data_IF_507163977258
#
_entry.id   IF_507163977258
#
_cell.length_a   1.000
_cell.length_b   1.000
_cell.length_c   1.000
_cell.angle_alpha   90.00
_cell.angle_beta   90.00
_cell.angle_gamma   90.00
#
_symmetry.space_group_name_H-M   'P 1'
#
loop_
_entity.id
_entity.type
_entity.pdbx_description
1 polymer ?
#
# COMPACT_ATOMS: atom_id res chain seq x y z
N UNK A 1 4.25 -2.64 20.24
CA UNK A 1 4.37 -1.35 19.20
C UNK A 1 3.93 -1.55 17.96
N UNK A 2 4.96 -2.24 17.01
CA UNK A 2 4.71 -2.58 15.40
C UNK A 2 3.80 -2.82 14.38
N UNK A 3 2.87 -3.88 15.33
CA UNK A 3 1.57 -4.53 14.67
C UNK A 3 0.85 -3.30 14.66
N UNK A 4 0.50 -2.71 15.82
CA UNK A 4 -0.55 -1.19 16.09
C UNK A 4 -0.10 -0.23 14.80
N UNK A 5 1.35 0.39 15.39
CA UNK A 5 1.75 1.65 14.44
C UNK A 5 1.90 0.76 12.42
N UNK A 6 1.86 -0.05 11.93
CA UNK A 6 1.74 -0.67 10.72
C UNK A 6 0.21 -0.72 10.40
N UNK A 7 -1.05 -1.10 11.42
CA UNK A 7 -2.23 -1.03 11.11
C UNK A 7 -2.62 0.68 11.11
N UNK A 8 -2.07 1.23 12.02
CA UNK A 8 -2.50 2.92 11.93
C UNK A 8 -2.11 3.68 10.77
N UNK A 9 -1.21 3.34 10.41
CA UNK A 9 -0.47 3.81 8.73
C UNK A 9 -1.42 3.35 7.57
N UNK A 10 -1.76 2.07 7.70
CA UNK A 10 -2.54 1.46 7.04
C UNK A 10 -3.87 1.89 6.68
N UNK A 11 -4.13 2.31 7.94
CA UNK A 11 -6.10 2.90 7.92
C UNK A 11 -5.83 4.29 7.60
N UNK A 12 -4.68 5.39 7.91
CA UNK A 12 -4.90 6.28 7.37
C UNK A 12 -4.76 6.52 5.52
N UNK A 13 -3.63 5.18 5.14
CA UNK A 13 -3.89 5.03 4.02
C UNK A 13 -4.75 5.23 3.00
N UNK A 14 -5.72 3.99 3.88
CA UNK A 14 -7.09 3.82 3.08
C UNK A 14 -7.76 4.83 3.34
N UNK A 15 -7.97 5.87 4.43
CA UNK A 15 -8.73 7.19 4.26
C UNK A 15 -8.18 7.80 3.18
N UNK A 16 -6.78 8.31 3.50
CA UNK A 16 -6.07 9.20 2.52
C UNK A 16 -6.60 9.02 0.72
N UNK A 17 -6.58 7.87 0.56
CA UNK A 17 -7.13 7.02 -0.48
C UNK A 17 -8.80 7.45 -1.68
N UNK A 18 -9.65 7.09 -0.19
CA UNK A 18 -10.90 7.47 -0.01
C UNK A 18 -11.01 9.36 -0.34
N UNK A 19 -10.94 10.11 1.20
CA UNK A 19 -11.19 11.17 0.87
C UNK A 19 -10.18 12.52 0.85
N UNK A 20 -8.91 12.30 0.00
CA UNK A 20 -8.07 12.95 0.04
C UNK A 20 -7.17 13.44 1.64
N UNK A 21 -6.64 14.42 1.18
CA UNK A 21 -6.20 15.18 2.58
C UNK A 21 -7.05 14.81 3.95
N UNK A 22 -6.22 14.42 4.94
CA UNK A 22 -7.15 13.62 6.01
C UNK A 22 -6.34 14.28 7.28
N UNK A 23 -7.11 14.79 8.06
CA UNK A 23 -6.59 14.76 9.54
C UNK A 23 -5.69 13.47 10.03
N UNK A 24 -4.58 13.87 10.60
CA UNK A 24 -3.84 13.07 11.18
C UNK A 24 -4.11 12.62 12.70
N UNK A 25 -4.51 12.01 13.32
CA UNK A 25 -4.83 10.73 14.58
C UNK A 25 -3.69 10.02 14.99
N UNK A 26 -3.07 10.12 15.50
CA UNK A 26 -2.23 9.60 16.80
C UNK A 26 -1.98 9.03 17.88
N UNK A 27 -2.92 9.56 18.81
CA UNK A 27 -3.07 9.57 19.68
C UNK A 27 -4.66 9.54 20.04
N UNK A 28 -5.57 8.92 20.68
CA UNK A 28 -6.73 8.75 21.88
C UNK A 28 -7.40 10.26 21.87
N UNK A 29 -8.12 10.99 21.05
CA UNK A 29 -9.05 11.92 21.37
C UNK A 29 -10.15 11.64 21.98
N UNK A 30 -10.57 12.14 23.72
CA UNK A 30 -11.45 12.09 24.43
C UNK A 30 -12.99 12.66 23.63
N UNK A 31 -13.97 11.84 24.11
CA UNK A 31 -15.59 12.00 23.21
C UNK A 31 -15.98 13.61 23.33
N UNK A 32 -15.47 14.10 24.67
CA UNK A 32 -15.38 15.85 24.99
C UNK A 32 -14.69 16.54 24.18
N UNK A 33 -13.64 16.56 23.52
CA UNK A 33 -12.65 16.96 23.61
C UNK A 33 -12.88 18.22 22.45
N UNK A 34 -13.32 19.51 22.43
CA UNK A 34 -14.08 20.42 22.06
C UNK A 34 -13.64 20.64 20.58
N UNK A 35 -14.68 20.91 19.73
CA UNK A 35 -14.22 20.92 18.26
C UNK A 35 -13.58 21.95 17.87
N UNK A 36 -12.92 22.78 18.43
CA UNK A 36 -11.83 23.78 18.03
C UNK A 36 -10.16 23.40 18.69
N UNK A 37 -10.58 22.30 18.89
CA UNK A 37 -9.04 21.51 19.29
C UNK A 37 -8.86 20.15 18.42
N UNK A 38 -9.46 19.77 17.44
CA UNK A 38 -9.74 19.42 16.22
C UNK A 38 -8.58 19.48 15.52
N UNK A 39 -7.40 18.79 14.63
CA UNK A 39 -6.59 19.27 13.57
C UNK A 39 -7.48 19.13 12.70
N UNK A 40 -7.22 20.31 11.75
CA UNK A 40 -8.21 20.22 10.56
C UNK A 40 -7.08 19.51 9.25
N UNK A 41 -8.03 19.29 8.19
CA UNK A 41 -7.00 18.76 7.41
C UNK A 41 -5.86 18.72 7.16
N UNK A 42 -4.01 17.95 7.22
CA UNK A 42 -3.31 18.12 6.66
C UNK A 42 -2.91 18.13 5.20
N UNK A 43 -1.86 19.00 4.48
CA UNK A 43 -1.78 19.04 3.19
C UNK A 43 -1.56 17.17 2.81
N UNK A 44 -1.91 16.97 1.44
CA UNK A 44 -1.74 15.50 0.92
C UNK A 44 -0.33 15.12 1.06
N UNK A 45 0.43 15.87 0.84
CA UNK A 45 1.75 15.30 0.69
C UNK A 45 2.30 15.21 1.91
N UNK A 46 2.16 15.98 3.30
CA UNK A 46 2.43 16.06 4.53
C UNK A 46 1.55 14.62 4.79
N UNK A 47 0.73 14.28 4.48
CA UNK A 47 -0.13 13.10 4.95
C UNK A 47 0.89 11.53 4.11
N UNK A 48 1.45 11.51 3.00
CA UNK A 48 1.99 10.67 2.73
C UNK A 48 3.17 10.54 3.59
N UNK A 49 4.05 11.65 3.35
CA UNK A 49 5.23 11.41 4.40
C UNK A 49 5.23 10.75 5.77
N UNK A 50 4.08 11.20 6.77
CA UNK A 50 3.61 10.78 7.91
C UNK A 50 3.48 9.15 7.56
N UNK A 51 2.86 8.82 6.76
CA UNK A 51 2.04 7.26 6.73
C UNK A 51 3.65 6.51 6.53
N UNK A 52 4.21 7.04 5.58
CA UNK A 52 5.79 6.37 5.07
C UNK A 52 6.52 5.99 6.15
N UNK A 53 6.54 7.50 7.14
CA UNK A 53 7.44 7.41 8.32
C UNK A 53 7.00 6.24 9.41
N UNK A 54 5.69 5.88 9.24
CA UNK A 54 5.37 5.39 10.42
C UNK A 54 5.46 3.60 9.86
N UNK A 55 5.29 3.35 8.42
CA UNK A 55 5.49 1.93 7.86
C UNK A 55 7.21 1.90 8.02
N UNK A 56 7.74 2.84 7.94
CA UNK A 56 9.61 2.65 7.69
C UNK A 56 9.52 2.29 9.19
N UNK A 57 9.05 2.87 10.10
CA UNK A 57 9.42 3.01 11.85
C UNK A 57 9.19 1.53 12.06
N UNK A 58 7.74 0.95 11.98
CA UNK A 58 7.06 -0.48 11.65
C UNK A 58 7.87 -1.63 11.58
N UNK A 59 8.04 -1.21 9.92
CA UNK A 59 9.41 -2.34 8.99
C UNK A 59 10.57 -2.67 9.83
N UNK A 60 11.00 -1.78 10.96
CA UNK A 60 12.15 -1.81 11.89
C UNK A 60 12.32 -2.86 12.85
N UNK A 61 10.91 -3.27 13.22
CA UNK A 61 10.49 -4.23 14.33
C UNK A 61 10.05 -5.51 13.90
N UNK A 62 8.99 -5.10 12.81
CA UNK A 62 8.26 -6.53 12.42
C UNK A 62 9.39 -7.79 11.42
N UNK A 63 9.14 -8.91 11.87
CA UNK A 63 9.69 -10.18 10.90
C UNK A 63 9.45 -9.84 9.71
N UNK A 64 10.48 -10.26 9.00
CA UNK A 64 10.37 -10.07 7.44
C UNK A 64 9.22 -11.02 6.76
N UNK A 65 8.94 -12.20 7.10
CA UNK A 65 7.70 -13.77 7.08
C UNK A 65 7.60 -13.98 8.68
N UNK A 66 6.43 -14.88 8.53
CA UNK A 66 5.59 -15.36 9.69
C UNK A 66 5.78 -16.54 9.19
N UNK A 67 6.53 -17.54 9.81
CA UNK A 67 6.52 -19.19 9.66
C UNK A 67 5.64 -19.99 10.46
N UNK A 68 4.54 -19.47 11.48
CA UNK A 68 4.13 -20.32 12.47
C UNK A 68 2.85 -19.95 12.14
N UNK A 69 1.60 -20.88 11.99
CA UNK A 69 0.77 -20.83 11.10
C UNK A 69 -0.70 -20.23 11.62
N UNK A 70 -0.63 -19.76 13.20
CA UNK A 70 -1.27 -18.88 13.97
C UNK A 70 -1.07 -17.86 13.63
N UNK A 71 0.16 -17.26 13.37
CA UNK A 71 0.28 -15.92 13.13
C UNK A 71 0.46 -15.58 11.42
N UNK A 72 0.04 -16.14 10.74
CA UNK A 72 -0.74 -16.10 9.59
C UNK A 72 -1.77 -14.85 9.17
N UNK A 73 -1.12 -14.06 8.39
CA UNK A 73 -2.31 -12.46 8.33
C UNK A 73 -1.51 -11.42 9.22
N UNK A 74 -0.68 -12.05 10.09
CA UNK A 74 -0.51 -10.52 10.80
C UNK A 74 0.74 -9.92 9.98
N UNK A 75 0.89 -8.48 10.86
CA UNK A 75 1.93 -7.41 9.74
C UNK A 75 3.03 -8.14 9.45
N UNK A 76 3.78 -7.53 8.66
CA UNK A 76 5.13 -8.17 8.70
C UNK A 76 6.11 -6.79 8.19
N UNK A 77 7.51 -7.06 7.98
CA UNK A 77 8.12 -5.90 7.40
C UNK A 77 7.88 -5.43 6.00
N UNK A 78 8.35 -7.00 5.33
CA UNK A 78 7.70 -6.87 3.89
C UNK A 78 6.04 -6.48 3.20
N UNK A 79 5.11 -6.83 4.17
CA UNK A 79 3.56 -5.83 4.22
C UNK A 79 3.67 -4.64 4.28
N UNK A 80 4.34 -3.92 5.61
CA UNK A 80 4.80 -2.85 5.78
C UNK A 80 5.47 -2.07 3.81
N UNK A 81 6.80 -2.26 3.93
CA UNK A 81 7.06 -1.82 2.60
C UNK A 81 6.26 -2.10 1.55
N UNK A 82 5.44 -3.21 1.36
CA UNK A 82 4.81 -3.16 -0.11
C UNK A 82 3.60 -2.15 0.28
N UNK A 83 3.15 -1.86 1.36
CA UNK A 83 2.05 -0.86 1.59
C UNK A 83 2.63 0.40 1.45
N UNK A 84 3.92 0.70 1.87
CA UNK A 84 4.74 1.97 1.69
C UNK A 84 5.23 2.12 -0.08
N UNK A 85 5.41 1.09 -0.84
CA UNK A 85 5.60 1.31 -2.28
C UNK A 85 4.32 1.65 -3.01
N UNK A 86 3.01 0.91 -2.46
CA UNK A 86 1.80 1.55 -3.37
C UNK A 86 0.98 2.87 -2.82
N UNK A 87 1.51 3.27 -1.94
CA UNK A 87 1.22 4.73 -1.42
C UNK A 87 1.91 5.82 -2.17
N UNK A 88 3.40 5.94 -2.47
CA UNK A 88 3.91 6.22 -3.14
C UNK A 88 4.26 6.40 -4.19
N UNK A 89 3.49 4.96 -4.83
CA UNK A 89 3.03 5.09 -6.21
C UNK A 89 1.75 5.94 -6.82
N UNK A 90 0.45 5.85 -5.90
CA UNK A 90 -0.59 6.31 -5.70
C UNK A 90 -0.12 8.15 -5.58
N UNK A 91 0.56 8.35 -4.51
CA UNK A 91 1.26 9.77 -4.30
C UNK A 91 1.60 9.96 -5.49
N UNK A 92 2.27 9.83 -6.43
CA UNK A 92 3.44 10.04 -7.78
C UNK A 92 2.39 10.26 -8.67
N UNK A 93 1.16 9.41 -8.68
CA UNK A 93 0.15 9.52 -9.78
C UNK A 93 -0.51 11.10 -10.66
N UNK A 94 -0.70 10.98 -11.62
CA UNK A 94 -1.04 12.70 -12.13
C UNK A 94 -1.80 13.32 -11.27
N UNK A 95 -2.98 13.04 -10.61
CA UNK A 95 -3.81 13.11 -9.88
C UNK A 95 -3.66 14.31 -8.61
N UNK A 96 -2.70 13.26 -7.78
CA UNK A 96 -1.52 13.93 -7.06
C UNK A 96 -0.43 14.57 -7.20
N UNK A 97 -0.21 14.73 -8.44
CA UNK A 97 1.31 15.37 -8.88
C UNK A 97 1.09 16.24 -10.04
N UNK A 98 0.49 17.45 -9.56
CA UNK A 98 0.69 18.54 -10.94
C UNK A 98 -0.78 18.74 -11.19
N UNK A 99 -1.94 17.58 -11.02
CA UNK A 99 -3.16 17.60 -11.98
C UNK A 99 -4.34 17.50 -11.14
N UNK A 100 -4.38 18.19 -10.16
CA UNK A 100 -5.71 18.05 -9.17
C UNK A 100 -6.40 18.71 -9.83
N UNK A 101 -8.03 18.36 -10.10
CA UNK A 101 -8.81 19.38 -10.50
C UNK A 101 -9.06 20.72 -9.95
N UNK A 102 -9.25 21.00 -8.79
CA UNK A 102 -9.26 21.77 -7.82
C UNK A 102 -7.93 22.84 -6.97
N UNK A 103 -7.37 23.61 -7.86
CA UNK A 103 -6.10 24.24 -7.76
C UNK A 103 -6.08 24.88 -6.43
N UNK A 104 -7.41 25.96 -6.06
CA UNK A 104 -7.25 26.48 -4.67
C UNK A 104 -8.01 25.85 -3.45
N UNK A 105 -7.62 24.46 -3.35
CA UNK A 105 -8.17 23.78 -2.02
C UNK A 105 -7.76 24.09 -1.15
N UNK A 106 -8.22 24.77 -0.40
CA UNK A 106 -7.28 24.98 1.35
C UNK A 106 -8.57 24.96 2.16
N UNK A 107 -7.55 25.13 3.46
CA UNK A 107 -8.30 24.98 4.65
C UNK A 107 -8.58 26.42 5.22
N UNK A 108 -9.82 26.99 5.92
CA UNK A 108 -10.34 28.32 5.99
C UNK A 108 -8.97 28.54 7.84
N UNK A 109 -8.88 27.45 8.65
CA UNK A 109 -8.35 27.91 9.78
C UNK A 109 -7.59 27.09 10.55
N UNK A 110 -6.89 26.31 9.33
CA UNK A 110 -5.77 25.49 9.81
C UNK A 110 -4.57 24.93 8.78
N UNK A 111 -3.40 25.28 9.23
CA UNK A 111 -2.03 25.70 8.30
C UNK A 111 -1.11 23.90 8.77
N UNK A 112 -0.54 23.25 7.52
CA UNK A 112 0.32 22.21 7.87
C UNK A 112 1.29 22.52 7.38
N UNK A 113 2.40 22.56 9.10
CA UNK A 113 3.57 22.84 8.70
C UNK A 113 3.94 22.91 7.20
N UNK A 114 4.91 23.63 7.11
CA UNK A 114 5.61 23.64 5.60
C UNK A 114 4.80 23.71 4.09
N UNK A 115 3.45 23.82 4.40
CA UNK A 115 2.66 23.55 3.02
C UNK A 115 1.81 25.05 3.67
N UNK A 116 1.53 25.61 4.76
CA UNK A 116 0.12 26.65 4.98
C UNK A 116 -0.88 26.05 4.90
N UNK A 117 -2.15 26.79 4.51
CA UNK A 117 -3.85 26.41 4.06
C UNK A 117 -3.48 25.23 3.24
N UNK A 118 -2.67 25.70 2.15
CA UNK A 118 -2.75 24.58 0.83
C UNK A 118 -3.25 23.19 1.51
N UNK A 119 -3.92 22.36 0.60
CA UNK A 119 -4.30 20.76 0.76
C UNK A 119 -3.76 20.30 -0.33
N UNK A 120 -3.27 20.35 -1.41
CA UNK A 120 -2.69 20.06 -2.80
C UNK A 120 -1.48 20.80 -3.54
N UNK A 121 -0.93 20.00 -3.96
CA UNK A 121 0.41 20.76 -4.94
C UNK A 121 -0.31 20.66 -5.76
N UNK A 122 0.12 21.73 -7.05
CA UNK A 122 -0.70 21.88 -7.74
C UNK A 122 0.71 21.63 -9.21
N UNK A 123 1.85 21.44 -8.46
CA UNK A 123 2.93 21.81 -9.04
C UNK A 123 3.66 20.13 -9.70
N UNK A 124 3.95 19.26 -10.94
CA UNK A 124 4.64 18.53 -10.95
C UNK A 124 5.92 18.53 -10.26
N UNK A 125 6.53 17.20 -9.39
CA UNK A 125 7.20 16.75 -8.81
C UNK A 125 7.52 15.35 -9.50
N UNK A 126 8.90 15.57 -9.89
CA UNK A 126 9.56 14.22 -10.74
C UNK A 126 10.12 13.72 -9.37
N UNK A 127 10.62 13.82 -8.41
CA UNK A 127 11.18 13.24 -7.16
C UNK A 127 10.08 12.08 -6.65
N UNK A 128 8.94 12.35 -6.57
CA UNK A 128 7.68 11.83 -6.63
C UNK A 128 7.61 10.62 -7.01
N UNK A 129 7.90 9.94 -8.43
CA UNK A 129 8.18 8.75 -9.28
C UNK A 129 9.80 8.18 -8.86
N UNK A 130 10.69 9.12 -8.74
CA UNK A 130 11.62 8.39 -7.90
C UNK A 130 11.90 7.66 -6.70
N UNK A 131 11.41 8.20 -6.02
CA UNK A 131 10.99 7.72 -4.45
C UNK A 131 9.84 6.53 -4.49
N UNK A 132 8.54 6.39 -5.35
CA UNK A 132 7.84 5.25 -5.60
C UNK A 132 9.23 4.33 -6.04
N UNK A 133 9.52 4.68 -6.92
CA UNK A 133 10.49 3.94 -7.89
C UNK A 133 11.68 2.86 -6.58
N UNK A 134 11.90 3.90 -5.87
CA UNK A 134 12.95 3.34 -4.74
C UNK A 134 12.70 2.33 -3.74
N UNK A 135 11.15 2.83 -3.52
CA UNK A 135 10.43 2.05 -2.33
C UNK A 135 9.67 0.23 -2.80
N UNK A 136 9.45 0.34 -4.15
CA UNK A 136 9.41 -0.53 -4.70
C UNK A 136 10.43 -1.65 -4.93
N UNK A 137 11.18 -0.98 -5.56
CA UNK A 137 12.91 -1.91 -5.63
C UNK A 137 13.12 -2.31 -4.13
N UNK A 138 12.93 -1.68 -2.75
CA UNK A 138 13.22 -2.25 -1.08
C UNK A 138 12.23 -3.09 -0.90
N UNK A 139 10.97 -2.71 -1.77
CA UNK A 139 9.99 -3.90 -1.04
C UNK A 139 10.34 -5.19 -2.10
N UNK A 140 10.71 -5.12 -3.61
CA UNK A 140 10.72 -6.68 -3.76
C UNK A 140 11.83 -7.29 -3.40
N UNK A 141 13.48 -6.41 -2.93
CA UNK A 141 14.36 -7.19 -2.66
C UNK A 141 14.04 -7.49 -1.06
N UNK A 142 13.39 -6.81 -0.30
CA UNK A 142 13.10 -7.03 1.07
C UNK A 142 11.75 -8.51 1.28
N UNK A 143 11.13 -8.81 -0.07
CA UNK A 143 9.95 -9.56 -0.38
C UNK A 143 10.68 -11.14 -0.94
N UNK A 144 11.79 -11.21 -1.77
CA UNK A 144 12.58 -12.40 -2.17
C UNK A 144 13.61 -12.47 -1.72
N UNK A 145 14.48 -11.59 -0.55
CA UNK A 145 15.54 -12.15 -0.09
C UNK A 145 15.25 -12.61 1.62
N UNK A 146 14.44 -11.83 2.30
CA UNK A 146 14.10 -12.29 3.73
C UNK A 146 12.73 -12.45 3.92
N UNK A 147 12.06 -12.28 3.38
CA UNK A 147 10.24 -12.11 3.04
C UNK A 147 9.77 -13.70 2.39
N UNK A 148 10.95 -14.49 1.86
CA UNK A 148 10.81 -15.79 1.30
C UNK A 148 9.77 -15.82 0.56
N UNK A 149 8.99 -14.73 -0.45
CA UNK A 149 8.81 -14.84 -1.23
C UNK A 149 9.08 -14.74 -2.48
N UNK A 150 8.70 -15.39 -3.64
CA UNK A 150 8.97 -15.45 -5.09
C UNK A 150 7.72 -15.15 -5.97
N UNK A 151 7.55 -15.27 -7.01
CA UNK A 151 6.64 -15.38 -7.78
C UNK A 151 6.55 -16.51 -8.62
N UNK A 152 5.35 -17.20 -8.43
CA UNK A 152 4.80 -18.99 -9.03
C UNK A 152 5.42 -18.78 -10.57
N UNK A 153 5.98 -19.61 -11.12
CA UNK A 153 6.19 -19.55 -12.41
C UNK A 153 5.13 -20.94 -12.38
N UNK A 154 4.09 -20.53 -13.70
CA UNK A 154 3.46 -21.92 -13.85
C UNK A 154 3.74 -23.20 -14.08
N UNK A 155 4.72 -23.35 -14.16
CA UNK A 155 5.29 -24.81 -14.35
C UNK A 155 5.46 -25.10 -12.62
N UNK A 156 6.27 -24.71 -11.80
CA UNK A 156 6.44 -25.05 -10.29
C UNK A 156 4.77 -25.18 -9.82
N UNK A 157 3.83 -24.25 -9.93
CA UNK A 157 2.60 -23.93 -9.45
C UNK A 157 2.02 -25.27 -10.09
N UNK A 158 1.73 -25.68 -11.49
CA UNK A 158 1.34 -26.64 -12.00
C UNK A 158 1.93 -28.18 -11.35
N UNK A 159 2.96 -28.14 -11.19
CA UNK A 159 3.53 -29.36 -10.90
C UNK A 159 3.14 -29.68 -9.22
N UNK A 160 3.14 -28.52 -8.54
CA UNK A 160 2.82 -28.64 -6.77
C UNK A 160 1.19 -29.07 -6.96
N UNK A 161 0.36 -28.59 -7.72
CA UNK A 161 -1.12 -28.75 -7.83
C UNK A 161 -1.29 -29.86 -8.78
N UNK A 162 -0.60 -30.66 -9.58
CA UNK A 162 -0.82 -31.76 -10.41
C UNK A 162 -1.97 -32.77 -9.84
N UNK A 163 -1.95 -32.84 -8.75
CA UNK A 163 -2.97 -34.41 -7.86
C UNK A 163 -4.14 -33.63 -7.55
N UNK A 164 -4.05 -32.21 -7.11
CA UNK A 164 -5.74 -31.51 -6.92
C UNK A 164 -6.33 -30.87 -8.05
N UNK A 165 -5.90 -30.60 -9.30
CA UNK A 165 -6.29 -29.67 -10.02
C UNK A 165 -8.16 -30.25 -10.35
N UNK A 166 -9.18 -28.95 -9.87
CA UNK A 166 -10.39 -29.27 -10.08
C UNK A 166 -10.47 -30.09 -11.98
N UNK A 167 -11.32 -31.12 -12.21
CA UNK A 167 -11.99 -31.75 -13.11
C UNK A 167 -12.04 -29.96 -14.11
N UNK A 168 -12.06 -30.13 -15.39
CA UNK A 168 -12.95 -28.88 -16.46
C UNK A 168 -13.70 -30.10 -17.37
N UNK A 169 -14.85 -30.05 -17.34
CA UNK A 169 -15.49 -30.74 -18.52
C UNK A 169 -14.99 -30.37 -19.44
N UNK A 170 -14.93 -31.03 -20.77
CA UNK A 170 -14.14 -30.92 -22.20
C UNK A 170 -12.65 -30.84 -22.43
N UNK A 171 -11.83 -30.44 -21.35
CA UNK A 171 -10.40 -30.94 -21.05
C UNK A 171 -10.13 -32.46 -21.53
N UNK A 172 -9.40 -33.33 -21.99
CA UNK A 172 -9.30 -34.75 -22.26
C UNK A 172 -7.92 -35.00 -21.43
N UNK A 173 -6.97 -34.30 -20.79
CA UNK A 173 -6.34 -35.06 -20.27
C UNK A 173 -5.28 -34.23 -18.70
N UNK A 174 -4.89 -34.30 -17.98
CA UNK A 174 -3.88 -33.30 -17.22
C UNK A 174 -2.94 -32.11 -17.62
N UNK A 175 -2.96 -32.64 -19.07
CA UNK A 175 -1.84 -31.47 -19.69
C UNK A 175 -2.69 -30.42 -20.18
N UNK A 176 -4.01 -30.73 -20.66
CA UNK A 176 -4.49 -29.71 -21.40
C UNK A 176 -5.35 -29.04 -20.45
N UNK A 177 -5.50 -29.58 -18.91
CA UNK A 177 -6.08 -28.77 -18.04
C UNK A 177 -5.12 -28.17 -17.24
N UNK A 178 -3.75 -28.45 -17.18
CA UNK A 178 -2.91 -27.37 -16.96
C UNK A 178 -2.72 -26.13 -17.87
N UNK A 179 -2.64 -26.12 -19.06
CA UNK A 179 -2.39 -25.32 -20.04
C UNK A 179 -4.04 -24.31 -19.95
N UNK A 180 -4.72 -24.59 -19.94
CA UNK A 180 -6.30 -24.46 -19.40
C UNK A 180 -6.60 -23.42 -18.14
N UNK A 181 -5.86 -23.74 -17.13
CA UNK A 181 -5.27 -22.97 -15.96
C UNK A 181 -4.51 -22.00 -16.14
N UNK A 182 -3.56 -22.48 -16.91
CA UNK A 182 -2.38 -21.37 -17.57
C UNK A 182 -3.30 -19.85 -18.29
N UNK A 183 -3.43 -19.94 -18.83
CA UNK A 183 -4.49 -19.21 -20.16
C UNK A 183 -5.78 -18.93 -19.25
N UNK A 184 -6.18 -19.01 -18.25
CA UNK A 184 -7.35 -18.30 -17.48
C UNK A 184 -6.56 -17.52 -16.66
N UNK A 185 -5.36 -17.91 -15.51
CA UNK A 185 -4.69 -17.04 -14.83
C UNK A 185 -3.69 -15.75 -15.35
N UNK A 186 -3.48 -16.21 -16.97
CA UNK A 186 -3.03 -15.10 -17.77
C UNK A 186 -3.68 -14.28 -18.07
N UNK A 187 -5.23 -14.42 -18.40
CA UNK A 187 -6.16 -13.64 -18.71
C UNK A 187 -6.73 -12.47 -16.80
N UNK A 188 -6.64 -12.95 -16.03
CA UNK A 188 -6.67 -12.79 -14.58
C UNK A 188 -5.89 -11.72 -14.47
N UNK A 189 -4.75 -12.08 -15.17
CA UNK A 189 -3.47 -10.79 -14.71
C UNK A 189 -3.32 -10.04 -15.87
N UNK A 190 -4.00 -9.75 -16.80
CA UNK A 190 -4.34 -9.02 -18.03
C UNK A 190 -5.19 -7.70 -17.36
N UNK A 191 -5.77 -8.21 -16.50
CA UNK A 191 -7.31 -7.28 -16.43
C UNK A 191 -7.02 -6.52 -14.98
N UNK A 192 -6.01 -6.89 -14.44
CA UNK A 192 -5.57 -5.56 -13.37
C UNK A 192 -4.78 -4.59 -13.18
#
# INVERSE_FOLDING_TARGET
MCIRDSLVAYYHFATLRRYGPIPITDSYIPMDTPTSEYNGRFHFDYCVDWIANQLDEAAKVLPANRTVTNEWGRATSTIAKAVKARLLLYAASPLWNGSFPYPNWQNENFETPGYGKALVSNTYDKSKWERALAACQEALTLATTSGDRELYDDDEYCSRQSLNLPFVPGVADVEDNKEFLKNVMKMRLSLI
#
